data_IF_823954833477
#
_entry.id   IF_823954833477
#
_cell.length_a   1.000
_cell.length_b   1.000
_cell.length_c   1.000
_cell.angle_alpha   90.00
_cell.angle_beta   90.00
_cell.angle_gamma   90.00
#
_symmetry.space_group_name_H-M   'P 1'
#
loop_
_entity.id
_entity.type
_entity.pdbx_description
1 polymer ?
#
# COMPACT_ATOMS: atom_id res chain seq x y z
N UNK A 1 26.80 -12.15 14.01
CA UNK A 1 25.54 -11.68 13.16
C UNK A 1 25.33 -12.54 12.40
N UNK A 2 24.63 -13.44 12.42
CA UNK A 2 23.88 -14.35 11.26
C UNK A 2 23.31 -13.50 9.88
N UNK A 3 23.81 -13.77 8.68
CA UNK A 3 23.29 -13.24 7.61
C UNK A 3 22.05 -12.52 7.59
N UNK A 4 21.49 -11.33 7.41
CA UNK A 4 20.16 -11.32 6.49
C UNK A 4 20.46 -12.04 4.90
N UNK A 5 19.60 -13.33 4.63
CA UNK A 5 19.65 -14.03 3.38
C UNK A 5 19.46 -12.47 2.36
N UNK A 6 20.03 -12.11 1.18
CA UNK A 6 19.43 -10.96 0.26
C UNK A 6 18.45 -12.00 0.48
N UNK A 7 16.93 -11.75 0.44
CA UNK A 7 15.75 -11.69 -0.60
C UNK A 7 16.03 -10.24 -1.67
N UNK A 8 15.61 -11.25 -2.87
CA UNK A 8 15.75 -10.30 -3.79
C UNK A 8 14.57 -9.42 -4.37
N UNK A 9 14.55 -8.12 -5.05
CA UNK A 9 13.76 -7.31 -5.20
C UNK A 9 12.28 -8.26 -5.72
N UNK A 10 11.12 -8.41 -5.24
CA UNK A 10 10.12 -9.30 -6.24
C UNK A 10 8.93 -8.83 -6.28
N UNK A 11 7.84 -9.21 -6.92
CA UNK A 11 6.94 -8.34 -7.55
C UNK A 11 5.70 -8.70 -6.76
N UNK A 12 5.02 -7.61 -6.27
CA UNK A 12 3.91 -7.99 -5.23
C UNK A 12 2.43 -7.42 -5.17
N UNK A 13 1.96 -6.69 -6.58
CA UNK A 13 0.83 -6.31 -7.37
C UNK A 13 1.08 -5.45 -8.44
N UNK A 14 0.55 -5.23 -9.02
CA UNK A 14 0.11 -3.87 -9.62
C UNK A 14 -0.42 -2.60 -9.55
N UNK A 15 -0.15 -1.73 -9.97
CA UNK A 15 -0.97 -0.32 -9.81
C UNK A 15 -1.98 -0.62 -10.95
N UNK A 16 -3.59 -0.99 -11.03
CA UNK A 16 -4.73 -1.01 -11.64
C UNK A 16 -5.03 0.07 -12.13
N UNK A 17 -5.63 -0.23 -13.57
CA UNK A 17 -6.59 1.27 -14.77
C UNK A 17 -7.43 1.79 -13.33
N UNK A 18 -8.11 1.04 -12.69
CA UNK A 18 -8.93 1.59 -11.84
C UNK A 18 -8.24 2.70 -10.73
N UNK A 19 -7.30 2.18 -9.83
CA UNK A 19 -7.02 3.08 -9.07
C UNK A 19 -6.13 3.91 -9.77
N UNK A 20 -5.53 4.18 -10.82
CA UNK A 20 -5.19 5.29 -11.69
C UNK A 20 -6.23 6.02 -11.99
N UNK A 21 -7.37 6.08 -12.51
CA UNK A 21 -8.33 6.69 -12.50
C UNK A 21 -9.29 7.45 -11.22
N UNK A 22 -9.33 6.61 -10.43
CA UNK A 22 -9.53 6.70 -9.52
C UNK A 22 -8.58 8.07 -8.28
N UNK A 23 -7.59 8.26 -8.53
CA UNK A 23 -6.33 9.14 -8.03
C UNK A 23 -5.85 9.62 -9.11
N UNK A 24 -5.96 10.10 -10.25
CA UNK A 24 -5.48 10.98 -11.20
C UNK A 24 -3.84 11.15 -11.42
N UNK A 25 -4.12 9.66 -10.93
CA UNK A 25 -1.89 9.21 -12.04
C UNK A 25 -1.67 9.25 -12.83
N UNK A 26 -0.30 9.51 -13.24
CA UNK A 26 -0.21 9.87 -14.69
C UNK A 26 1.43 8.98 -14.65
N UNK A 27 0.58 7.58 -15.12
CA UNK A 27 1.17 6.24 -15.22
C UNK A 27 0.48 5.12 -15.96
N UNK A 28 1.28 4.56 -16.22
CA UNK A 28 0.72 3.35 -16.82
C UNK A 28 0.07 2.17 -16.26
N UNK A 29 -1.04 1.71 -16.93
CA UNK A 29 -1.59 0.58 -16.18
C UNK A 29 -0.76 -0.46 -16.26
N UNK A 30 -0.99 -1.33 -15.26
CA UNK A 30 -0.25 -2.77 -14.81
C UNK A 30 1.02 -2.80 -14.33
N UNK A 31 1.38 -1.06 -14.02
CA UNK A 31 2.62 -1.20 -13.59
C UNK A 31 2.77 -1.54 -11.97
N UNK A 32 4.01 -2.30 -12.28
CA UNK A 32 4.84 -3.44 -11.11
C UNK A 32 4.70 -3.17 -9.80
N UNK A 33 3.84 -3.15 -8.85
CA UNK A 33 4.43 -2.58 -6.96
C UNK A 33 5.58 -3.76 -7.08
N UNK A 34 7.00 -3.49 -6.75
CA UNK A 34 8.17 -4.23 -6.04
C UNK A 34 8.06 -4.15 -4.55
N UNK A 35 8.61 -5.24 -3.86
CA UNK A 35 8.72 -5.30 -2.73
C UNK A 35 10.54 -5.73 -2.84
N UNK A 36 11.19 -4.87 -1.89
CA UNK A 36 12.96 -5.27 -1.84
C UNK A 36 13.05 -4.92 -0.18
N UNK A 37 14.33 -5.80 0.41
CA UNK A 37 15.11 -6.01 1.74
C UNK A 37 14.66 -4.82 2.39
N UNK A 38 15.41 -3.64 2.03
CA UNK A 38 14.67 -2.07 2.72
C UNK A 38 13.38 -1.93 2.91
N UNK A 39 12.96 -1.92 2.47
CA UNK A 39 11.24 -1.78 2.40
C UNK A 39 10.94 -2.67 3.83
N UNK A 40 11.29 -4.16 3.63
CA UNK A 40 11.21 -5.13 4.69
C UNK A 40 11.51 -4.96 6.36
N UNK A 41 12.64 -4.33 6.16
CA UNK A 41 13.57 -4.27 7.37
C UNK A 41 12.72 -2.71 7.34
N UNK A 42 12.23 -1.73 7.01
CA UNK A 42 11.25 -0.58 7.33
C UNK A 42 10.44 -0.58 7.84
N UNK A 43 9.58 -1.85 7.19
CA UNK A 43 8.02 -2.32 7.59
C UNK A 43 8.08 -2.85 9.00
N UNK A 44 9.17 -3.56 9.26
CA UNK A 44 9.35 -4.21 10.34
C UNK A 44 9.84 -3.65 11.76
N UNK A 45 10.79 -2.49 11.50
CA UNK A 45 11.27 -1.81 12.27
C UNK A 45 10.22 -0.36 12.78
N UNK A 46 10.02 0.37 12.04
CA UNK A 46 8.85 0.99 12.39
C UNK A 46 7.17 0.77 12.56
N UNK A 47 6.81 -0.07 12.54
CA UNK A 47 5.58 -1.27 12.55
C UNK A 47 5.30 -2.25 12.78
N UNK A 48 5.64 -2.64 13.74
CA UNK A 48 6.46 -4.27 14.19
C UNK A 48 5.29 -5.36 14.49
N UNK A 49 4.29 -4.59 15.05
CA UNK A 49 2.92 -5.29 15.12
C UNK A 49 2.14 -5.39 14.19
N UNK A 50 2.06 -4.65 12.68
CA UNK A 50 1.12 -4.79 11.85
C UNK A 50 1.92 -5.40 10.72
N UNK A 51 3.70 -4.80 10.77
CA UNK A 51 4.17 -6.40 10.46
C UNK A 51 3.90 -7.79 10.55
N UNK A 52 3.95 -8.13 11.88
CA UNK A 52 3.81 -9.39 12.30
C UNK A 52 2.58 -10.06 12.20
N UNK A 53 1.49 -8.85 12.17
CA UNK A 53 0.14 -9.51 11.77
C UNK A 53 -0.24 -9.79 10.19
N UNK A 54 0.12 -8.79 9.37
CA UNK A 54 -0.18 -8.25 8.56
C UNK A 54 0.22 -8.59 6.84
N UNK A 55 2.00 -8.84 7.02
CA UNK A 55 2.87 -9.02 6.02
C UNK A 55 3.12 -10.06 4.59
N UNK A 56 2.04 -11.26 5.78
CA UNK A 56 2.07 -12.02 4.28
C UNK A 56 0.55 -11.99 4.20
N UNK A 57 -0.35 -10.96 3.99
CA UNK A 57 -1.06 -10.41 3.45
C UNK A 57 -1.08 -8.80 2.42
N UNK A 58 -0.03 -8.82 2.10
CA UNK A 58 0.14 -7.96 1.11
C UNK A 58 0.00 -7.63 0.04
N UNK A 59 -0.15 -9.09 -0.76
CA UNK A 59 -0.45 -9.03 -2.21
C UNK A 59 -1.65 -9.37 -2.65
N UNK A 60 -2.50 -10.12 -1.41
CA UNK A 60 -4.22 -9.86 -1.18
C UNK A 60 -4.14 -8.38 -1.44
N UNK A 61 -3.97 -7.71 -0.47
CA UNK A 61 -4.51 -6.35 0.15
C UNK A 61 -4.23 -5.15 -1.20
N UNK A 62 -3.12 -5.54 -1.75
CA UNK A 62 -2.71 -4.63 -3.15
C UNK A 62 -4.15 -5.34 -4.28
N UNK A 63 -4.32 -6.43 -4.66
CA UNK A 63 -4.96 -7.10 -5.14
C UNK A 63 -6.42 -6.57 -5.12
N UNK A 64 -6.76 -6.25 -3.36
CA UNK A 64 -8.28 -6.54 -3.41
C UNK A 64 -8.35 -5.25 -2.46
N UNK A 65 -7.93 -4.27 -2.82
CA UNK A 65 -8.26 -3.05 -1.82
C UNK A 65 -9.60 -2.88 -1.42
N UNK A 66 -10.23 -2.21 -0.01
CA UNK A 66 -11.50 -1.49 -0.28
C UNK A 66 -11.22 -0.14 -0.39
N UNK A 67 -10.39 0.46 -0.03
CA UNK A 67 -10.39 2.17 -0.60
C UNK A 67 -8.82 1.73 -1.18
N UNK A 68 -8.41 3.25 -1.62
CA UNK A 68 -7.24 3.91 -2.34
C UNK A 68 -7.38 5.37 -1.73
N UNK A 69 -6.61 5.73 -1.50
CA UNK A 69 -6.15 7.17 -1.25
C UNK A 69 -4.52 7.62 -1.60
N UNK A 70 -4.56 9.49 -2.09
CA UNK A 70 -2.99 9.87 -2.40
C UNK A 70 -2.93 9.95 -1.26
N UNK A 71 -1.68 10.52 -0.71
CA UNK A 71 -0.89 11.76 -0.33
C UNK A 71 -0.45 12.54 -1.08
N UNK A 72 -0.88 13.95 -1.13
CA UNK A 72 -0.27 15.34 -1.60
C UNK A 72 0.92 15.48 -0.82
N UNK A 73 1.62 14.87 0.06
CA UNK A 73 2.71 15.61 0.28
C UNK A 73 4.28 14.56 -0.41
N UNK A 74 3.63 13.62 -0.51
CA UNK A 74 4.56 12.98 -0.90
C UNK A 74 4.57 11.92 -2.28
N UNK A 75 2.94 12.16 -2.92
CA UNK A 75 1.74 11.27 -3.79
C UNK A 75 2.27 9.59 -3.83
N UNK A 76 2.54 9.30 -2.40
CA UNK A 76 2.34 7.85 -2.10
C UNK A 76 1.04 7.69 -1.76
N UNK A 77 0.43 6.27 -2.66
CA UNK A 77 -0.86 5.45 -2.84
C UNK A 77 -1.02 4.94 -1.63
N UNK A 78 -2.06 4.81 -1.21
CA UNK A 78 -2.43 4.26 0.20
C UNK A 78 -3.40 3.08 -0.57
N UNK A 79 -3.37 1.90 -0.51
CA UNK A 79 -4.17 0.91 -0.23
C UNK A 79 -4.63 0.10 0.55
N UNK A 80 -6.06 0.13 1.27
CA UNK A 80 -6.40 0.51 2.25
C UNK A 80 -7.55 -1.01 2.43
N UNK A 81 -7.28 -1.80 2.99
CA UNK A 81 -8.27 -2.74 3.49
C UNK A 81 -8.69 -2.93 4.56
N UNK A 82 -10.43 -3.12 4.90
CA UNK A 82 -11.17 -3.20 6.08
C UNK A 82 -10.79 -4.24 6.52
N UNK A 83 -11.16 -4.69 7.88
CA UNK A 83 -11.28 -6.12 8.25
C UNK A 83 -11.49 -5.92 9.70
N UNK A 84 -10.73 -6.48 10.61
CA UNK A 84 -10.78 -5.85 11.86
C UNK A 84 -9.90 -4.70 12.43
N UNK A 85 -8.74 -4.24 11.50
CA UNK A 85 -8.64 -3.20 11.56
C UNK A 85 -8.19 -2.93 9.81
N UNK A 86 -7.87 -1.37 10.23
CA UNK A 86 -7.91 -0.57 8.63
C UNK A 86 -6.65 -0.49 8.65
N UNK A 87 -5.91 -1.48 7.63
CA UNK A 87 -4.65 -1.89 7.30
C UNK A 87 -4.53 -1.05 6.05
N UNK A 88 -3.17 -0.67 6.13
CA UNK A 88 -2.62 0.51 4.71
C UNK A 88 -1.31 0.04 4.76
N UNK A 89 -1.57 -0.28 2.98
CA UNK A 89 0.16 -0.20 2.56
C UNK A 89 -0.07 0.70 1.62
N UNK A 90 1.39 1.38 1.96
CA UNK A 90 2.32 2.53 1.45
C UNK A 90 2.75 2.47 0.04
N UNK A 91 2.50 2.89 -1.22
CA UNK A 91 2.84 2.21 -1.93
C UNK A 91 3.67 3.66 -2.66
N UNK A 92 4.51 3.84 -2.68
CA UNK A 92 5.69 5.06 -3.67
C UNK A 92 6.06 4.92 -5.19
N UNK A 93 5.60 5.49 -5.75
CA UNK A 93 5.76 6.18 -7.57
C UNK A 93 7.39 6.81 -7.18
N UNK A 94 8.23 5.87 -7.98
CA UNK A 94 9.80 6.80 -7.67
C UNK A 94 9.44 8.16 -9.01
N UNK A 95 10.69 8.73 -9.42
CA UNK A 95 10.39 9.93 -10.29
C UNK A 95 11.20 8.98 -11.83
N UNK A 96 11.75 7.35 -11.34
CA UNK A 96 11.50 6.64 -12.88
C UNK A 96 10.46 5.70 -13.16
N UNK A 97 9.34 6.01 -12.30
CA UNK A 97 7.95 5.07 -12.76
C UNK A 97 7.85 3.99 -11.74
N UNK A 98 9.31 3.48 -11.38
CA UNK A 98 9.42 2.12 -10.71
C UNK A 98 8.31 2.01 -9.28
N UNK A 99 7.26 1.58 -9.13
CA UNK A 99 6.26 1.78 -7.63
C UNK A 99 6.98 0.70 -6.28
N UNK A 100 7.18 0.99 -5.20
CA UNK A 100 7.39 0.07 -4.08
C UNK A 100 6.47 0.24 -3.10
N UNK A 101 6.25 -0.97 -2.54
CA UNK A 101 5.19 -1.06 -1.30
C UNK A 101 6.37 -0.50 -0.12
N UNK A 102 5.95 0.38 0.38
CA UNK A 102 7.26 0.60 1.68
C UNK A 102 6.97 0.58 2.74
N UNK A 103 5.31 0.72 3.01
CA UNK A 103 5.38 0.63 4.25
C UNK A 103 3.79 -0.26 4.51
N UNK A 104 3.77 -0.36 5.75
CA UNK A 104 2.54 -1.59 6.01
C UNK A 104 1.94 -0.83 7.57
N UNK A 105 1.08 -0.20 8.02
CA UNK A 105 0.32 0.11 9.44
C UNK A 105 -0.79 -0.28 9.33
N UNK A 106 -1.99 0.00 10.32
CA UNK A 106 -3.52 0.09 10.86
C UNK A 106 -3.37 1.83 11.11
N UNK A 107 -4.77 1.85 10.99
CA UNK A 107 -5.19 2.74 11.49
C UNK A 107 -6.29 2.86 12.19
N UNK A 108 -6.85 3.94 13.17
CA UNK A 108 -7.79 3.59 13.84
C UNK A 108 -8.82 3.95 13.49
N UNK A 109 -9.90 3.50 13.74
CA UNK A 109 -11.29 3.36 13.48
C UNK A 109 -12.20 5.41 13.50
N UNK A 110 -11.30 6.27 14.69
CA UNK A 110 -11.58 7.35 13.85
C UNK A 110 -10.98 8.15 12.75
N UNK A 111 -9.80 7.88 12.45
CA UNK A 111 -8.59 8.17 11.85
C UNK A 111 -9.43 8.01 10.48
N UNK A 112 -9.99 6.80 10.21
CA UNK A 112 -10.28 5.98 9.01
C UNK A 112 -12.20 7.22 8.69
N UNK A 113 -12.33 7.22 9.80
CA UNK A 113 -13.48 8.29 9.96
C UNK A 113 -13.52 9.03 9.17
N UNK A 114 -12.24 9.90 9.83
CA UNK A 114 -12.09 11.40 9.40
C UNK A 114 -11.51 11.01 7.85
N UNK A 115 -10.94 10.15 7.22
CA UNK A 115 -10.75 10.50 6.30
C UNK A 115 -11.77 9.91 5.29
N UNK A 116 -13.02 8.95 5.49
CA UNK A 116 -14.12 8.81 4.99
C UNK A 116 -14.92 9.75 4.80
N UNK A 117 -14.95 10.71 5.80
CA UNK A 117 -16.07 11.90 6.19
C UNK A 117 -15.53 12.60 5.28
N UNK A 118 -13.94 12.92 5.18
CA UNK A 118 -13.54 13.81 4.40
C UNK A 118 -13.36 14.44 2.97
N UNK A 119 -13.82 13.10 2.34
CA UNK A 119 -13.65 12.41 0.63
C UNK A 119 -12.67 12.25 0.60
N UNK A 120 -11.84 11.46 1.36
CA UNK A 120 -10.01 11.40 0.76
C UNK A 120 -10.13 9.93 0.30
N UNK A 121 -10.83 9.36 1.05
CA UNK A 121 -11.27 8.11 0.86
C UNK A 121 -11.55 7.96 -0.63
N UNK A 122 -11.21 6.70 -1.74
CA UNK A 122 -12.01 6.28 -3.05
C UNK A 122 -12.42 4.78 -2.92
N UNK A 123 -13.44 4.51 -3.26
CA UNK A 123 -14.42 3.01 -3.37
C UNK A 123 -13.01 2.11 -4.39
N UNK A 124 -12.72 1.35 -3.80
CA UNK A 124 -12.01 0.14 -5.14
C UNK A 124 -12.66 -0.61 -5.19
N UNK A 125 -13.05 -1.24 -3.87
CA UNK A 125 -14.02 -2.82 -3.89
C UNK A 125 -15.30 -2.35 -4.66
N UNK A 126 -16.11 -1.74 -5.72
CA UNK A 126 -17.27 -2.39 -5.90
C UNK A 126 -17.23 -3.75 -6.81
N UNK A 127 -17.72 -4.49 -6.52
CA UNK A 127 -17.61 -5.84 -7.12
C UNK A 127 -19.00 -5.11 -7.82
N UNK A 128 -18.66 -5.12 -9.08
CA UNK A 128 -19.49 -5.16 -9.74
C UNK A 128 -20.17 -6.41 -10.28
#
# INVERSE_FOLDING_TARGET
>A
MKGLNNMSTRQVGIIDEKTIKLLGLDIAPGTPILLGNSNILHMKESHPKAFEKYFTLIEDILKAPDYVNRNPKDNSIKYIKTMADHIVIGVRVSTKGNAFARTIFTIEEWKFKQYADGGYLKEHSKKT
#
